data_IF_800880158317
#
_entry.id   IF_800880158317
#
_cell.length_a   1.000
_cell.length_b   1.000
_cell.length_c   1.000
_cell.angle_alpha   90.00
_cell.angle_beta   90.00
_cell.angle_gamma   90.00
#
_symmetry.space_group_name_H-M   'P 1'
#
loop_
_entity.id
_entity.type
_entity.pdbx_description
1 polymer ?
#
# COMPACT_ATOMS: atom_id res chain seq x y z
N UNK A 1 -7.56 0.88 33.79
CA UNK A 1 -6.39 1.12 34.21
C UNK A 1 -6.02 2.33 33.02
N UNK A 2 -5.69 3.78 33.49
CA UNK A 2 -5.18 4.57 32.21
C UNK A 2 -3.91 4.50 32.32
N UNK A 3 -3.45 3.87 31.07
CA UNK A 3 -1.89 3.65 30.97
C UNK A 3 -1.40 4.79 30.41
N UNK A 4 -0.53 5.97 31.06
CA UNK A 4 0.13 7.22 30.80
C UNK A 4 1.00 7.02 29.79
N UNK A 5 0.50 7.11 28.69
CA UNK A 5 1.32 7.50 27.48
C UNK A 5 2.78 8.54 28.01
N UNK A 6 3.65 7.43 28.29
CA UNK A 6 5.23 8.16 27.71
C UNK A 6 4.78 9.01 26.70
N UNK A 7 5.58 10.09 26.46
CA UNK A 7 6.02 11.00 24.77
C UNK A 7 6.29 10.07 24.09
N UNK A 8 5.07 9.52 23.61
CA UNK A 8 5.43 8.63 22.51
C UNK A 8 5.54 9.68 21.25
N UNK A 9 6.78 9.57 20.74
CA UNK A 9 6.93 10.69 19.13
C UNK A 9 5.56 10.65 18.49
N UNK A 10 4.92 9.61 18.25
CA UNK A 10 3.69 9.55 17.57
C UNK A 10 2.66 8.43 17.65
N UNK A 11 1.17 9.02 17.77
CA UNK A 11 0.31 8.34 18.10
C UNK A 11 -0.70 7.83 16.40
N UNK A 12 -0.55 6.79 16.24
CA UNK A 12 -1.45 5.93 15.36
C UNK A 12 -3.06 5.78 15.52
N UNK A 13 -4.09 6.36 14.90
CA UNK A 13 -5.74 5.88 15.03
C UNK A 13 -6.06 4.87 13.96
N UNK A 14 -6.26 3.82 14.47
CA UNK A 14 -6.88 2.87 13.27
C UNK A 14 -5.58 1.84 12.85
N UNK A 15 -6.11 0.55 13.35
CA UNK A 15 -4.82 -0.74 12.87
C UNK A 15 -5.45 -1.35 11.40
N UNK A 16 -6.30 -0.24 10.85
CA UNK A 16 -6.24 -1.16 9.02
C UNK A 16 -4.67 -0.86 8.08
N UNK A 17 -4.63 -0.89 7.05
CA UNK A 17 -3.89 -1.08 5.95
C UNK A 17 -2.98 0.38 6.11
N UNK A 18 -3.38 0.99 6.43
CA UNK A 18 -2.61 2.31 6.22
C UNK A 18 -2.31 2.92 7.61
N UNK A 19 -2.53 2.78 8.70
CA UNK A 19 -2.22 2.97 10.06
C UNK A 19 -1.21 1.83 10.55
N UNK A 20 -1.57 0.67 10.12
CA UNK A 20 -0.17 -0.52 10.45
C UNK A 20 0.76 -0.02 9.70
N UNK A 21 0.52 0.22 8.37
CA UNK A 21 2.00 0.81 7.35
C UNK A 21 2.75 2.02 7.91
N UNK A 22 1.72 2.81 8.24
CA UNK A 22 2.16 3.93 8.83
C UNK A 22 3.56 3.33 10.29
N UNK A 23 2.47 2.89 10.89
CA UNK A 23 3.30 3.05 12.66
C UNK A 23 4.59 1.95 12.27
N UNK A 24 4.32 0.86 11.75
CA UNK A 24 5.81 0.29 11.16
C UNK A 24 6.78 0.52 10.33
N UNK A 25 6.42 2.36 9.78
CA UNK A 25 7.59 2.75 9.10
C UNK A 25 7.91 3.62 10.14
N UNK A 26 7.00 4.15 10.96
CA UNK A 26 7.60 5.05 11.81
C UNK A 26 8.71 4.04 12.98
N UNK A 27 7.98 2.94 13.32
CA UNK A 27 8.99 2.30 14.35
C UNK A 27 10.30 1.71 13.52
N UNK A 28 10.18 1.82 12.33
CA UNK A 28 12.08 1.00 11.64
C UNK A 28 12.53 2.58 11.55
N UNK A 29 11.94 3.48 12.03
CA UNK A 29 12.87 5.06 11.78
C UNK A 29 13.06 5.13 13.25
N UNK A 30 13.11 4.13 14.23
CA UNK A 30 13.46 4.64 15.73
C UNK A 30 12.47 5.30 16.59
N UNK A 31 11.56 5.68 15.82
CA UNK A 31 10.17 6.36 16.71
C UNK A 31 8.94 4.96 17.35
N UNK A 32 9.40 5.69 18.44
CA UNK A 32 8.16 5.07 19.77
C UNK A 32 6.69 5.58 19.11
N UNK A 33 5.94 4.68 18.84
CA UNK A 33 4.60 4.41 18.13
C UNK A 33 3.71 3.86 18.78
N UNK A 34 2.76 4.21 19.10
CA UNK A 34 1.10 4.35 20.25
C UNK A 34 0.81 3.46 18.67
N UNK A 35 -0.09 2.88 18.32
CA UNK A 35 -1.08 2.39 17.67
C UNK A 35 -2.47 2.32 18.38
N UNK A 36 -3.53 2.50 18.45
CA UNK A 36 -4.79 2.21 18.83
C UNK A 36 -5.40 1.63 17.66
N UNK A 37 -6.36 0.85 18.09
CA UNK A 37 -7.49 0.07 17.74
C UNK A 37 -8.54 -0.23 18.10
N UNK A 38 -9.98 0.32 17.80
CA UNK A 38 -11.43 0.37 18.48
C UNK A 38 -11.50 -1.19 18.77
N UNK A 39 -11.14 -2.15 18.00
CA UNK A 39 -11.69 -3.73 17.86
C UNK A 39 -10.71 -4.33 17.91
N UNK A 40 -10.41 -4.62 16.71
CA UNK A 40 -8.69 -5.38 16.17
C UNK A 40 -8.42 -5.02 14.76
N UNK A 41 -6.86 -5.32 15.04
CA UNK A 41 -6.14 -5.45 13.63
C UNK A 41 -6.96 -6.10 12.10
N UNK A 42 -7.15 -5.53 11.59
CA UNK A 42 -7.58 -6.04 10.19
C UNK A 42 -9.30 -6.46 10.58
N UNK A 43 -10.22 -5.83 11.45
CA UNK A 43 -11.42 -6.24 11.68
C UNK A 43 -12.13 -6.18 10.47
N UNK A 44 -13.67 -6.45 9.93
CA UNK A 44 -14.02 -6.73 9.12
C UNK A 44 -14.86 -5.60 8.89
N UNK A 45 -15.55 -4.91 9.87
CA UNK A 45 -15.63 -3.58 9.99
C UNK A 45 -15.02 -2.33 9.31
N UNK A 46 -13.81 -2.68 8.70
CA UNK A 46 -13.17 -1.52 8.27
C UNK A 46 -13.47 -1.60 6.70
N UNK A 47 -12.10 -0.77 5.96
CA UNK A 47 -12.09 -0.57 4.61
C UNK A 47 -11.00 -1.85 3.94
N UNK A 48 -9.75 -2.33 5.31
CA UNK A 48 -9.08 -3.21 5.25
C UNK A 48 -9.91 -4.73 5.45
N UNK A 49 -11.05 -4.93 5.10
CA UNK A 49 -11.35 -6.38 5.58
C UNK A 49 -11.28 -7.15 4.03
N UNK A 50 -11.23 -8.23 4.02
CA UNK A 50 -11.38 -9.55 2.76
C UNK A 50 -10.00 -10.18 2.75
N UNK A 51 -10.24 -10.92 2.18
CA UNK A 51 -9.33 -12.10 1.48
C UNK A 51 -8.15 -11.40 0.92
N UNK A 52 -8.27 -10.53 -0.19
CA UNK A 52 -7.36 -10.23 -1.32
C UNK A 52 -7.58 -8.66 -1.40
N UNK A 53 -6.92 -7.67 -2.23
CA UNK A 53 -6.68 -6.34 -2.32
C UNK A 53 -5.77 -6.92 -3.65
N UNK A 54 -5.78 -5.64 -4.40
CA UNK A 54 -5.19 -5.14 -5.69
C UNK A 54 -3.96 -3.89 -5.44
N UNK A 55 -2.94 -4.26 -5.57
CA UNK A 55 -1.74 -3.73 -6.07
C UNK A 55 -1.78 -3.35 -8.03
N UNK A 56 -2.38 -2.04 -8.39
CA UNK A 56 -2.03 -1.89 -9.35
C UNK A 56 -1.32 -0.64 -10.09
N UNK A 57 -0.38 -0.80 -11.28
CA UNK A 57 0.48 0.64 -11.73
C UNK A 57 -0.42 0.96 -12.56
N UNK A 58 -1.81 0.89 -13.14
CA UNK A 58 -2.55 0.99 -14.10
C UNK A 58 -3.34 2.59 -13.52
N UNK A 59 -2.74 3.59 -13.33
CA UNK A 59 -2.87 5.27 -13.39
C UNK A 59 -2.77 6.34 -13.82
N UNK A 60 -3.82 6.70 -14.21
CA UNK A 60 -3.51 7.52 -15.34
C UNK A 60 -2.61 8.72 -14.69
N UNK A 61 -2.55 9.31 -14.03
CA UNK A 61 -2.38 10.29 -13.55
C UNK A 61 -0.75 9.43 -12.44
N UNK A 62 0.40 10.52 -13.18
CA UNK A 62 1.46 9.61 -12.84
C UNK A 62 2.48 9.48 -11.39
N UNK A 63 1.29 10.62 -10.70
CA UNK A 63 1.88 10.72 -9.48
C UNK A 63 1.66 9.76 -8.70
N UNK A 64 0.12 8.89 -8.48
CA UNK A 64 -0.31 7.85 -8.21
C UNK A 64 0.79 6.65 -8.75
N UNK A 65 0.64 6.28 -10.22
CA UNK A 65 1.30 5.22 -10.68
C UNK A 65 3.21 5.52 -9.77
N UNK A 66 3.55 6.07 -9.62
CA UNK A 66 5.16 6.51 -8.84
C UNK A 66 5.16 6.28 -7.80
N UNK A 67 3.67 6.54 -7.07
CA UNK A 67 3.29 6.11 -5.66
C UNK A 67 3.23 4.09 -5.11
N UNK A 68 2.57 3.61 -6.21
CA UNK A 68 2.44 2.51 -6.07
C UNK A 68 3.81 1.80 -6.35
N UNK A 69 4.63 2.27 -7.52
CA UNK A 69 5.78 1.89 -7.81
C UNK A 69 7.16 1.61 -6.36
N UNK A 70 6.61 2.90 -5.99
CA UNK A 70 7.37 3.20 -4.15
C UNK A 70 6.72 1.94 -3.28
N UNK A 71 5.27 1.80 -3.31
CA UNK A 71 4.68 0.95 -2.22
C UNK A 71 5.20 -0.40 -2.76
N UNK A 72 5.46 -0.98 -3.77
CA UNK A 72 5.79 -2.04 -4.12
C UNK A 72 7.49 -2.39 -3.65
N UNK A 73 8.46 -1.83 -3.37
CA UNK A 73 9.58 -1.87 -2.64
C UNK A 73 8.95 -1.99 -1.05
N UNK A 74 8.60 -0.94 -0.32
CA UNK A 74 7.42 -1.44 1.13
C UNK A 74 7.33 -2.96 1.28
N UNK A 75 6.19 -3.52 0.23
CA UNK A 75 5.95 -4.74 0.06
C UNK A 75 6.82 -5.70 0.32
N UNK A 76 7.53 -5.30 -0.58
CA UNK A 76 8.69 -6.72 -0.58
C UNK A 76 9.59 -6.86 0.47
N UNK A 77 10.20 -5.97 0.63
CA UNK A 77 10.73 -5.61 2.64
C UNK A 77 9.90 -5.73 3.53
N UNK A 78 8.06 -6.20 3.56
CA UNK A 78 7.47 -6.40 4.62
C UNK A 78 7.43 -8.05 4.28
N UNK A 79 7.28 -8.56 3.28
CA UNK A 79 7.63 -9.72 2.55
C UNK A 79 8.91 -10.69 3.41
N UNK A 80 9.85 -9.87 3.42
CA UNK A 80 11.27 -10.15 3.51
C UNK A 80 11.25 -9.79 5.00
N UNK A 81 10.99 -9.27 5.89
CA UNK A 81 10.89 -9.18 6.97
C UNK A 81 9.68 -9.83 7.94
N UNK A 82 8.63 -10.23 7.60
CA UNK A 82 7.74 -11.25 7.66
C UNK A 82 7.88 -12.78 7.15
N UNK A 83 8.64 -13.20 6.36
CA UNK A 83 8.90 -14.20 6.12
C UNK A 83 7.51 -15.24 5.04
N UNK A 84 6.57 -14.31 4.72
CA UNK A 84 5.41 -14.03 4.25
C UNK A 84 5.27 -13.47 2.61
N UNK A 85 4.87 -14.26 1.55
CA UNK A 85 4.42 -14.20 0.54
C UNK A 85 2.69 -13.31 0.90
N UNK A 86 3.26 -11.75 0.48
CA UNK A 86 2.04 -11.21 0.43
C UNK A 86 1.53 -10.38 -0.69
N UNK A 87 2.47 -10.56 -1.79
CA UNK A 87 2.02 -9.81 -3.06
C UNK A 87 2.09 -11.24 -4.01
N UNK A 88 1.43 -11.68 -4.86
CA UNK A 88 1.50 -12.32 -6.00
C UNK A 88 1.29 -11.93 -7.03
N UNK A 89 2.09 -11.82 -7.88
CA UNK A 89 2.48 -11.65 -9.12
C UNK A 89 0.94 -11.83 -10.09
N UNK A 90 0.48 -10.95 -10.81
CA UNK A 90 -0.64 -11.75 -11.98
C UNK A 90 -0.63 -10.74 -12.86
N UNK A 91 -0.43 -10.92 -14.26
CA UNK A 91 -0.53 -9.92 -15.31
C UNK A 91 -1.96 -9.89 -15.65
N UNK A 92 -2.04 -7.84 -15.43
CA UNK A 92 -3.18 -7.24 -15.94
C UNK A 92 -3.61 -6.40 -16.98
N UNK A 93 -5.09 -6.76 -17.31
CA UNK A 93 -5.24 -6.25 -18.60
C UNK A 93 -5.94 -5.06 -18.27
N UNK A 94 -6.01 -3.51 -18.91
CA UNK A 94 -6.27 -2.42 -19.08
C UNK A 94 -7.35 -2.08 -19.82
N UNK A 95 -8.29 -2.01 -19.97
CA UNK A 95 -8.92 -1.79 -21.24
C UNK A 95 -10.70 -1.10 -20.79
N UNK A 96 -11.32 -0.87 -22.13
CA UNK A 96 -12.37 -0.17 -21.96
C UNK A 96 -12.94 1.34 -22.79
N UNK A 97 -13.88 1.53 -22.95
CA UNK A 97 -14.57 2.68 -23.19
C UNK A 97 -14.21 3.75 -22.20
N UNK A 98 -13.55 4.98 -22.70
CA UNK A 98 -12.99 6.31 -22.03
C UNK A 98 -11.98 5.98 -21.34
N UNK A 99 -11.22 5.08 -21.72
CA UNK A 99 -9.83 4.95 -21.61
C UNK A 99 -9.05 5.45 -22.77
N UNK A 100 -7.91 6.25 -22.23
CA UNK A 100 -6.45 6.02 -23.21
C UNK A 100 -5.89 5.38 -23.15
N UNK A 101 -5.40 4.34 -23.72
CA UNK A 101 -4.38 3.36 -23.61
C UNK A 101 -2.68 4.02 -24.06
N UNK A 102 -2.75 5.13 -24.51
CA UNK A 102 -1.52 5.50 -25.28
C UNK A 102 -0.82 6.47 -23.96
N UNK A 103 -2.23 7.26 -23.70
CA UNK A 103 -1.71 7.88 -22.11
C UNK A 103 -1.28 7.33 -21.32
N UNK A 104 -1.42 6.19 -20.60
CA UNK A 104 -1.64 5.11 -19.94
C UNK A 104 -0.44 4.86 -20.03
N UNK A 105 0.19 3.82 -21.11
CA UNK A 105 1.10 3.77 -21.79
C UNK A 105 2.49 4.35 -21.03
N UNK A 106 2.72 5.65 -21.94
CA UNK A 106 3.26 6.93 -21.50
C UNK A 106 3.81 7.27 -19.93
N UNK A 107 2.65 7.03 -19.28
CA UNK A 107 2.69 7.03 -18.03
C UNK A 107 3.36 6.34 -17.14
N UNK A 108 3.49 4.69 -17.41
CA UNK A 108 3.81 3.95 -17.24
C UNK A 108 5.27 3.65 -17.46
N UNK A 109 5.37 4.21 -18.75
CA UNK A 109 6.67 4.65 -19.42
C UNK A 109 7.76 4.79 -17.98
N UNK A 110 7.20 6.25 -17.99
CA UNK A 110 7.48 7.77 -17.12
C UNK A 110 8.42 7.13 -16.10
N UNK A 111 7.46 5.73 -15.20
CA UNK A 111 7.87 5.32 -13.71
C UNK A 111 8.34 3.86 -13.97
N UNK A 112 8.82 3.89 -15.14
CA UNK A 112 9.31 2.51 -15.45
C UNK A 112 9.02 1.10 -15.46
N UNK A 113 7.30 1.27 -15.27
CA UNK A 113 6.57 -0.46 -15.13
C UNK A 113 6.70 -0.93 -16.61
N UNK A 114 6.90 -2.16 -16.66
CA UNK A 114 7.32 -2.62 -18.16
C UNK A 114 5.61 -3.14 -18.22
N UNK A 115 5.41 -2.84 -19.68
CA UNK A 115 3.64 -2.86 -20.27
C UNK A 115 3.86 -3.19 -21.98
N UNK A 116 2.97 -3.57 -22.32
CA UNK A 116 2.57 -3.67 -23.55
C UNK A 116 1.02 -3.69 -23.72
N UNK A 117 1.15 -2.07 -25.07
CA UNK A 117 0.04 -1.71 -26.31
C UNK A 117 -0.48 -2.65 -26.96
N UNK A 118 -1.50 -3.41 -26.61
CA UNK A 118 -2.24 -4.11 -27.77
C UNK A 118 -2.78 -3.65 -28.39
N UNK A 119 -3.03 -3.65 -29.84
CA UNK A 119 -3.50 -3.24 -30.94
C UNK A 119 -4.86 -3.92 -31.16
#
# INVERSE_FOLDING_TARGET
VVQTLRSSSFLVVGAGLAGTCAAWRLAQRGHEVTLLERTRPAAPDGSSHGSARILRFAYPEREYAALVVRALDGWRELEAASDTELLTAAPALDHGPGRDPRALARVLEDVGVEHELLS
#
